data_IF_129282881410
#
_entry.id   IF_129282881410
#
_cell.length_a   1.000
_cell.length_b   1.000
_cell.length_c   1.000
_cell.angle_alpha   90.00
_cell.angle_beta   90.00
_cell.angle_gamma   90.00
#
_symmetry.space_group_name_H-M   'P 1'
#
loop_
_entity.id
_entity.type
_entity.pdbx_description
1 polymer ?
#
# COMPACT_ATOMS: atom_id res chain seq x y z
N UNK A 1 4.14 -15.52 2.51
CA UNK A 1 5.72 -15.69 2.30
C UNK A 1 6.44 -16.08 2.92
N UNK A 2 7.47 -16.65 2.25
CA UNK A 2 8.84 -17.20 3.49
C UNK A 2 9.50 -16.33 3.63
N UNK A 3 9.59 -16.85 4.94
CA UNK A 3 10.49 -16.02 5.80
C UNK A 3 11.84 -16.02 5.27
N UNK A 4 12.64 -16.62 4.71
CA UNK A 4 13.59 -17.12 4.12
C UNK A 4 13.72 -15.88 2.37
N UNK A 5 12.84 -15.61 2.42
CA UNK A 5 12.61 -14.33 0.78
C UNK A 5 13.50 -13.14 1.52
N UNK A 6 14.58 -13.13 1.83
CA UNK A 6 14.62 -11.55 2.13
C UNK A 6 14.85 -10.46 1.31
N UNK A 7 13.92 -10.75 -0.28
CA UNK A 7 14.32 -9.61 -1.27
C UNK A 7 12.94 -8.68 -0.34
N UNK A 8 12.96 -7.97 -0.14
CA UNK A 8 12.10 -6.55 0.29
C UNK A 8 12.57 -5.55 -0.73
N UNK A 9 11.96 -5.84 -2.06
CA UNK A 9 12.09 -4.77 -3.50
C UNK A 9 11.72 -3.36 -2.88
N UNK A 10 10.60 -3.31 -2.16
CA UNK A 10 10.13 -2.18 -2.07
C UNK A 10 10.67 -1.46 -0.65
N UNK A 11 11.10 -0.38 -0.58
CA UNK A 11 11.66 0.74 0.55
C UNK A 11 10.51 0.77 1.35
N UNK A 12 9.43 0.75 0.89
CA UNK A 12 8.39 1.19 1.95
C UNK A 12 8.15 0.56 2.58
N UNK A 13 7.61 -0.77 2.59
CA UNK A 13 7.77 -1.95 3.67
C UNK A 13 8.89 -1.92 4.73
N UNK A 14 9.90 -0.88 4.87
CA UNK A 14 10.77 -1.08 5.99
C UNK A 14 10.44 0.06 6.79
N UNK A 15 9.07 0.87 5.95
CA UNK A 15 8.84 1.92 7.09
C UNK A 15 7.41 1.07 7.86
N UNK A 16 7.56 0.89 8.69
CA UNK A 16 6.61 0.03 10.02
C UNK A 16 5.60 1.09 9.98
N UNK A 17 5.84 2.53 10.61
CA UNK A 17 4.73 3.41 10.81
C UNK A 17 5.20 4.84 10.60
N UNK A 18 3.95 5.57 9.85
CA UNK A 18 4.05 7.33 9.51
C UNK A 18 3.06 7.83 10.34
N UNK A 19 3.65 8.62 11.36
CA UNK A 19 2.39 9.30 12.27
C UNK A 19 2.70 10.77 12.14
N UNK A 20 1.87 11.66 12.24
CA UNK A 20 1.55 13.09 12.10
C UNK A 20 0.33 13.26 13.83
N UNK A 21 1.27 13.66 14.76
CA UNK A 21 0.38 13.65 16.16
C UNK A 21 0.90 15.00 16.42
N UNK A 22 -0.48 15.55 17.35
CA UNK A 22 -0.24 17.17 18.01
C UNK A 22 -0.42 16.21 19.73
N UNK A 23 0.44 16.28 20.50
CA UNK A 23 0.37 15.85 21.75
C UNK A 23 -0.15 14.44 21.51
N UNK A 24 -1.62 14.15 21.75
CA UNK A 24 -2.26 12.85 22.01
C UNK A 24 -3.40 12.38 21.09
N UNK A 25 -3.19 13.70 20.08
CA UNK A 25 -4.23 14.24 18.79
C UNK A 25 -3.49 13.31 17.47
N UNK A 26 -4.13 11.97 17.21
CA UNK A 26 -3.14 11.29 15.76
C UNK A 26 -3.94 12.03 14.48
N UNK A 27 -3.39 12.54 13.94
CA UNK A 27 -3.63 13.06 12.60
C UNK A 27 -3.88 12.55 11.16
N UNK A 28 -2.79 11.39 11.44
CA UNK A 28 -2.36 10.69 10.31
C UNK A 28 -1.38 9.64 10.70
N UNK A 29 -1.94 8.26 10.68
CA UNK A 29 -1.34 6.85 11.18
C UNK A 29 -1.16 5.76 10.15
N UNK A 30 -0.36 5.85 9.59
CA UNK A 30 -0.13 4.55 8.42
C UNK A 30 0.90 4.15 8.57
N UNK A 31 1.21 2.58 7.39
CA UNK A 31 2.57 1.98 7.39
C UNK A 31 2.95 2.64 6.05
N UNK A 32 4.13 2.51 5.34
CA UNK A 32 4.87 3.18 4.20
C UNK A 32 3.82 2.81 2.76
N UNK A 33 3.42 0.88 2.59
CA UNK A 33 2.61 0.38 2.40
C UNK A 33 1.14 1.31 1.88
N UNK A 34 0.76 1.32 3.07
CA UNK A 34 -0.94 1.84 3.18
C UNK A 34 -0.78 3.53 2.75
N UNK A 35 0.55 4.26 3.17
CA UNK A 35 0.51 5.61 2.40
C UNK A 35 0.67 5.20 0.58
N UNK A 36 0.96 4.58 0.40
CA UNK A 36 1.18 4.11 -1.15
C UNK A 36 0.00 4.18 -1.43
N UNK A 37 -0.78 3.29 -0.94
CA UNK A 37 -2.26 2.67 -1.46
C UNK A 37 -3.36 3.90 -1.01
N UNK A 38 -3.04 4.52 -0.64
CA UNK A 38 -3.64 5.57 -0.27
C UNK A 38 -3.64 7.37 -0.79
N UNK A 39 -2.18 7.02 -1.21
CA UNK A 39 -2.42 7.93 -2.82
C UNK A 39 -2.23 7.37 -3.74
N UNK A 40 -2.35 6.38 -3.88
CA UNK A 40 -2.87 5.74 -5.15
C UNK A 40 -4.19 5.36 -5.56
N UNK A 41 -5.36 5.67 -4.54
CA UNK A 41 -6.75 5.57 -4.41
C UNK A 41 -7.43 6.95 -4.19
N UNK A 42 -6.26 7.89 -3.30
CA UNK A 42 -6.99 9.14 -3.85
C UNK A 42 -6.67 9.67 -4.78
N UNK A 43 -5.90 9.89 -5.66
CA UNK A 43 -5.37 10.29 -6.70
C UNK A 43 -5.30 9.77 -8.08
N UNK A 44 -5.86 8.53 -8.15
CA UNK A 44 -5.47 7.69 -9.64
C UNK A 44 -4.11 7.03 -10.03
N UNK A 45 -2.93 7.36 -9.15
CA UNK A 45 -1.92 7.70 -9.26
C UNK A 45 -0.69 6.75 -8.61
N UNK A 46 0.15 6.16 -9.39
CA UNK A 46 1.33 5.35 -8.63
C UNK A 46 1.96 6.51 -7.64
N UNK A 47 2.25 6.15 -6.56
CA UNK A 47 3.51 7.22 -6.30
C UNK A 47 5.03 6.65 -7.36
N UNK A 48 5.93 7.50 -6.53
CA UNK A 48 7.23 7.33 -7.88
C UNK A 48 7.93 5.94 -6.94
N UNK A 49 8.49 5.03 -7.80
CA UNK A 49 9.03 3.57 -7.38
C UNK A 49 10.50 3.61 -8.55
N UNK A 50 11.27 3.66 -8.19
CA UNK A 50 12.38 3.88 -9.13
C UNK A 50 12.95 2.28 -8.13
N UNK A 51 12.94 1.14 -9.30
CA UNK A 51 13.69 -0.07 -8.59
C UNK A 51 14.37 -0.88 -9.51
N UNK A 52 15.78 -0.92 -8.82
CA UNK A 52 16.72 -1.54 -9.70
C UNK A 52 17.38 -2.65 -9.32
N UNK A 53 17.34 -3.62 -10.33
CA UNK A 53 17.53 -5.06 -10.25
C UNK A 53 19.34 -4.87 -9.91
N UNK A 54 20.26 -3.80 -10.65
CA UNK A 54 21.54 -3.85 -10.48
C UNK A 54 22.16 -3.33 -9.10
N UNK A 55 22.39 -4.20 -8.29
CA UNK A 55 22.93 -4.45 -7.21
C UNK A 55 24.51 -3.87 -6.54
N UNK A 56 25.08 -3.13 -8.11
CA UNK A 56 26.60 -2.87 -8.14
C UNK A 56 26.65 -1.38 -7.89
N UNK A 57 25.83 -0.80 -8.69
CA UNK A 57 25.79 0.73 -8.68
C UNK A 57 24.40 1.46 -8.54
N UNK A 58 23.21 0.83 -8.61
CA UNK A 58 22.12 1.50 -8.76
C UNK A 58 21.25 1.60 -7.38
N UNK A 59 20.51 2.85 -7.31
CA UNK A 59 19.70 3.10 -6.31
C UNK A 59 18.44 3.16 -6.35
N UNK A 60 17.57 2.42 -5.11
CA UNK A 60 16.43 2.54 -5.66
C UNK A 60 16.03 3.57 -4.74
N UNK A 61 14.55 3.78 -5.10
CA UNK A 61 13.99 5.45 -4.82
C UNK A 61 12.56 5.22 -4.25
N UNK A 62 12.28 5.34 -3.26
CA UNK A 62 10.47 5.11 -3.45
C UNK A 62 10.06 6.68 -2.67
N UNK A 63 8.87 7.15 -2.89
CA UNK A 63 8.59 8.45 -2.75
C UNK A 63 6.76 8.09 -2.61
N UNK A 64 6.28 8.63 -1.43
CA UNK A 64 5.13 8.67 -1.23
C UNK A 64 4.67 9.66 -0.89
N UNK A 65 3.00 9.94 -1.21
CA UNK A 65 3.00 11.41 0.00
C UNK A 65 2.01 11.46 0.72
N UNK A 66 1.75 12.70 2.01
CA UNK A 66 0.73 12.32 2.76
C UNK A 66 0.01 13.81 2.38
N UNK A 67 -1.53 13.43 2.10
CA UNK A 67 -1.86 13.84 1.70
C UNK A 67 -3.14 14.27 2.28
N UNK A 68 -3.17 15.72 2.64
CA UNK A 68 -4.42 16.33 3.40
C UNK A 68 -5.39 17.30 3.20
N UNK A 69 -5.01 17.38 1.32
CA UNK A 69 -6.37 17.59 0.81
C UNK A 69 -6.49 17.03 -0.54
N UNK A 70 -7.56 17.11 -1.33
CA UNK A 70 -7.65 16.32 -2.76
C UNK A 70 -6.52 16.88 -3.52
N UNK A 71 -6.14 17.65 -3.44
CA UNK A 71 -4.31 17.72 -4.99
C UNK A 71 -3.73 18.98 -3.81
N UNK A 72 -2.67 19.11 -4.98
CA UNK A 72 -1.58 20.16 -3.74
C UNK A 72 -1.75 21.48 -4.23
N UNK A 73 -2.92 21.67 -4.74
CA UNK A 73 -3.57 23.17 -5.16
C UNK A 73 -4.60 23.64 -4.22
N UNK A 74 -4.98 22.57 -3.60
CA UNK A 74 -6.38 22.61 -2.49
C UNK A 74 -6.57 23.54 -1.33
N UNK A 75 -6.84 25.04 -1.93
CA UNK A 75 -6.81 25.92 -1.02
C UNK A 75 -7.96 25.77 -0.10
N UNK A 76 -9.26 24.43 -0.05
CA UNK A 76 -9.86 24.77 1.21
C UNK A 76 -9.64 23.59 1.63
N UNK A 77 -8.88 22.40 1.70
CA UNK A 77 -8.06 21.11 2.51
C UNK A 77 -7.28 21.15 2.13
N UNK A 78 -6.11 21.24 3.63
CA UNK A 78 -5.30 21.26 3.80
C UNK A 78 -4.87 21.26 5.09
N UNK A 79 -3.68 21.13 5.95
CA UNK A 79 -2.86 21.25 7.08
C UNK A 79 -3.03 22.54 7.53
N UNK A 80 -3.54 22.77 8.14
CA UNK A 80 -3.65 24.40 8.98
C UNK A 80 -2.72 24.26 10.19
N UNK A 81 -1.06 24.42 10.31
CA UNK A 81 -0.86 23.94 11.60
C UNK A 81 -0.56 25.53 12.57
N UNK A 82 -1.18 26.47 11.96
CA UNK A 82 -1.67 27.28 13.14
C UNK A 82 -2.65 27.22 14.32
N UNK A 83 -3.27 25.83 13.89
CA UNK A 83 -4.25 25.11 14.83
C UNK A 83 -3.89 24.29 15.70
N UNK A 84 -2.79 23.61 15.65
CA UNK A 84 -2.00 23.02 16.35
C UNK A 84 -1.50 23.29 17.35
N UNK A 85 -1.04 23.11 18.60
CA UNK A 85 0.33 22.91 19.80
C UNK A 85 1.67 22.70 19.50
N UNK A 86 2.01 21.90 18.54
CA UNK A 86 3.22 20.90 18.79
C UNK A 86 3.15 19.70 17.78
N UNK A 87 2.54 20.17 16.27
CA UNK A 87 2.28 19.25 15.72
C UNK A 87 4.23 18.48 15.43
N UNK A 88 4.04 17.10 15.42
CA UNK A 88 5.14 16.04 15.19
C UNK A 88 4.95 15.57 14.11
N UNK A 89 6.28 14.93 13.27
CA UNK A 89 6.06 13.82 12.50
C UNK A 89 6.84 12.79 12.87
N UNK A 90 6.59 11.70 12.83
CA UNK A 90 7.10 10.76 13.35
C UNK A 90 6.77 9.51 12.18
N UNK A 91 8.29 8.86 12.11
CA UNK A 91 8.46 7.66 10.92
C UNK A 91 9.50 6.63 11.90
N UNK A 92 8.97 5.71 12.39
CA UNK A 92 9.60 3.84 12.60
C UNK A 92 9.46 3.51 11.63
N UNK A 93 10.91 3.08 11.55
CA UNK A 93 11.28 2.11 10.28
C UNK A 93 11.89 0.90 10.76
N UNK A 94 11.81 -0.46 10.28
CA UNK A 94 12.48 -1.67 10.90
C UNK A 94 13.28 -2.20 9.10
N UNK A 95 14.57 -1.46 8.99
CA UNK A 95 15.01 -2.23 7.78
C UNK A 95 16.25 -2.86 8.65
N UNK A 96 16.07 -4.20 8.20
CA UNK A 96 16.80 -5.59 8.41
C UNK A 96 17.72 -5.18 7.14
N UNK A 97 19.11 -5.28 7.05
CA UNK A 97 20.13 -4.81 5.74
C UNK A 97 20.06 -6.40 5.79
N UNK A 98 20.32 -7.18 5.17
CA UNK A 98 21.30 -8.15 4.24
C UNK A 98 22.35 -7.78 3.51
N UNK A 99 23.53 -8.00 3.59
CA UNK A 99 24.70 -7.18 2.45
C UNK A 99 24.47 -7.76 1.51
N UNK A 100 23.72 -9.05 1.03
CA UNK A 100 23.42 -9.59 -0.17
C UNK A 100 22.66 -8.86 -1.12
N UNK A 101 22.03 -7.73 -0.81
CA UNK A 101 20.79 -6.97 -1.64
C UNK A 101 21.31 -5.23 -2.07
N UNK A 102 22.30 -4.73 -1.08
CA UNK A 102 22.52 -3.41 -1.39
C UNK A 102 23.87 -3.47 -1.29
N UNK A 103 24.73 -3.05 -2.33
CA UNK A 103 26.53 -2.85 -2.22
C UNK A 103 27.06 -2.06 -0.50
N UNK A 104 26.04 -0.96 -0.48
CA UNK A 104 26.94 -0.16 0.33
C UNK A 104 25.90 -0.27 1.63
N UNK A 105 24.29 -0.88 1.88
CA UNK A 105 24.03 -1.42 3.20
C UNK A 105 23.57 0.33 3.91
N UNK A 106 23.37 1.39 3.08
CA UNK A 106 22.89 2.78 3.50
C UNK A 106 21.44 2.71 2.85
N UNK A 107 20.86 3.51 3.68
CA UNK A 107 19.45 3.98 2.90
C UNK A 107 19.59 5.32 4.23
N UNK A 108 18.60 6.24 3.12
CA UNK A 108 18.18 7.82 3.49
C UNK A 108 17.33 7.85 3.21
N UNK A 109 16.54 8.26 4.06
CA UNK A 109 14.82 8.87 4.42
C UNK A 109 14.88 10.14 4.88
N UNK A 110 14.32 11.06 3.40
CA UNK A 110 14.36 12.48 3.49
C UNK A 110 12.67 12.49 3.34
N UNK A 111 12.52 13.74 4.02
CA UNK A 111 11.09 14.21 4.36
C UNK A 111 11.04 15.83 3.91
N UNK A 112 10.25 16.27 2.86
CA UNK A 112 9.76 17.25 2.02
C UNK A 112 8.56 17.73 2.11
N UNK A 113 8.30 18.72 2.55
CA UNK A 113 6.89 19.30 3.09
C UNK A 113 6.60 20.76 1.94
N UNK A 114 5.63 20.51 1.66
CA UNK A 114 5.05 21.93 0.61
C UNK A 114 4.32 22.16 0.97
N UNK A 115 4.56 23.77 1.45
CA UNK A 115 4.00 24.93 1.93
C UNK A 115 3.61 26.30 1.12
N UNK A 116 2.28 26.02 0.96
CA UNK A 116 1.87 27.34 0.28
C UNK A 116 2.20 28.50 0.86
N UNK A 117 2.67 29.69 0.40
CA UNK A 117 3.32 31.06 1.17
C UNK A 117 1.77 31.84 0.44
N UNK A 118 1.10 32.59 1.34
CA UNK A 118 0.38 33.68 0.77
C UNK A 118 -1.17 33.28 0.64
N UNK A 119 -1.35 31.89 0.43
CA UNK A 119 -2.53 30.74 0.13
C UNK A 119 -3.27 31.18 1.23
N UNK A 120 -4.79 31.36 1.28
CA UNK A 120 -6.10 31.43 2.08
C UNK A 120 -5.77 29.98 3.06
N UNK A 121 -5.69 30.36 4.36
CA UNK A 121 -5.67 29.42 5.22
C UNK A 121 -6.87 28.25 4.88
N UNK A 122 -6.30 27.08 5.25
CA UNK A 122 -7.26 26.21 4.42
C UNK A 122 -8.28 26.05 5.91
N UNK A 123 -9.62 25.49 5.80
CA UNK A 123 -10.90 25.31 6.95
C UNK A 123 -10.81 23.97 6.99
N UNK A 124 -10.33 22.96 6.41
CA UNK A 124 -10.42 21.49 6.67
C UNK A 124 -9.26 20.53 6.25
N UNK A 125 -9.08 19.32 6.72
CA UNK A 125 -8.24 18.63 5.94
C UNK A 125 -8.78 17.48 5.98
N UNK A 126 -7.80 16.53 5.22
CA UNK A 126 -8.41 15.15 4.85
C UNK A 126 -7.53 14.15 6.11
N UNK A 127 -8.07 13.56 7.11
CA UNK A 127 -7.46 12.44 7.93
C UNK A 127 -7.26 10.96 7.02
N UNK A 128 -6.65 10.31 7.63
CA UNK A 128 -6.16 9.03 7.62
C UNK A 128 -5.53 8.64 8.44
N UNK A 129 -6.25 7.37 8.80
CA UNK A 129 -5.68 6.64 10.24
C UNK A 129 -6.04 4.95 9.89
N UNK A 130 -5.17 4.55 10.77
CA UNK A 130 -5.44 3.37 10.95
C UNK A 130 -6.56 3.08 12.07
N UNK A 131 -8.02 2.42 11.68
CA UNK A 131 -8.76 2.32 12.69
C UNK A 131 -8.65 1.36 13.51
N UNK A 132 -8.26 0.08 13.27
CA UNK A 132 -7.94 -1.53 13.99
C UNK A 132 -7.14 -2.37 13.01
N UNK A 133 -7.27 -3.59 13.55
CA UNK A 133 -5.94 -4.21 13.26
C UNK A 133 -6.05 -5.42 13.86
N UNK A 134 -5.78 -6.86 13.19
CA UNK A 134 -6.22 -8.20 14.02
C UNK A 134 -5.39 -9.15 13.50
N UNK A 135 -5.83 -10.43 14.12
CA UNK A 135 -4.67 -11.34 13.46
C UNK A 135 -6.36 -12.01 12.80
N UNK A 136 -6.23 -12.44 11.33
CA UNK A 136 -7.40 -13.56 11.03
C UNK A 136 -7.45 -14.89 11.68
N UNK A 137 -8.15 -15.36 11.96
CA UNK A 137 -9.11 -17.06 12.05
C UNK A 137 -9.07 -17.66 11.04
N UNK A 138 -8.64 -18.58 10.85
CA UNK A 138 -9.17 -19.86 9.83
C UNK A 138 -10.53 -19.46 9.34
N UNK A 139 -11.58 -19.55 9.82
CA UNK A 139 -12.61 -18.96 9.46
C UNK A 139 -13.24 -17.99 10.75
N UNK A 140 -14.26 -17.43 10.19
CA UNK A 140 -15.23 -16.41 11.14
C UNK A 140 -15.35 -14.88 10.77
N UNK A 141 -16.41 -14.57 11.36
CA UNK A 141 -16.66 -13.16 11.02
C UNK A 141 -15.96 -12.29 12.16
N UNK A 142 -15.48 -11.24 11.50
CA UNK A 142 -15.00 -9.92 12.17
C UNK A 142 -15.52 -8.57 12.30
N UNK A 143 -16.87 -8.62 13.05
CA UNK A 143 -17.10 -7.19 13.58
C UNK A 143 -16.44 -5.89 14.32
N UNK A 144 -16.21 -4.98 13.25
CA UNK A 144 -15.66 -3.93 13.81
C UNK A 144 -16.64 -2.81 13.89
N UNK A 145 -16.47 -1.87 15.22
CA UNK A 145 -17.40 -0.92 15.63
C UNK A 145 -16.36 -0.16 15.11
N UNK A 146 -16.82 1.49 13.81
CA UNK A 146 -15.86 2.60 13.54
C UNK A 146 -15.93 3.69 14.35
N UNK A 147 -15.65 4.29 14.27
CA UNK A 147 -15.54 5.88 15.42
C UNK A 147 -16.74 6.67 14.53
N UNK A 148 -17.46 7.66 15.39
CA UNK A 148 -18.53 8.15 14.64
C UNK A 148 -18.03 9.71 14.83
N UNK A 149 -16.86 9.88 14.90
CA UNK A 149 -16.56 11.40 15.40
C UNK A 149 -16.24 12.42 14.02
N UNK A 150 -15.95 11.70 12.94
CA UNK A 150 -15.72 12.28 12.01
C UNK A 150 -16.83 11.48 10.55
N UNK A 151 -16.94 11.78 9.06
CA UNK A 151 -17.41 11.43 8.03
C UNK A 151 -16.45 11.25 7.50
N UNK A 152 -16.34 9.74 7.06
CA UNK A 152 -15.99 8.68 5.84
C UNK A 152 -15.50 9.03 4.80
N UNK A 153 -14.66 8.87 4.29
CA UNK A 153 -14.39 9.42 2.66
C UNK A 153 -14.56 7.92 1.82
N UNK A 154 -13.20 7.22 2.41
CA UNK A 154 -13.09 5.90 1.43
C UNK A 154 -12.58 4.91 2.50
N UNK A 155 -12.75 3.45 2.28
CA UNK A 155 -12.43 2.75 3.26
C UNK A 155 -11.24 1.75 2.43
N UNK A 156 -9.87 1.47 3.21
CA UNK A 156 -9.09 0.76 2.44
C UNK A 156 -8.65 -0.84 2.91
N UNK A 157 -9.25 -1.30 3.00
CA UNK A 157 -9.34 -3.06 3.80
C UNK A 157 -7.63 -3.59 3.23
N UNK A 158 -7.17 -4.35 3.82
CA UNK A 158 -6.04 -5.08 3.01
C UNK A 158 -5.85 -6.39 3.94
N UNK A 159 -5.03 -7.06 2.85
CA UNK A 159 -4.58 -8.33 3.62
C UNK A 159 -3.07 -8.37 3.90
N UNK A 160 -2.01 -7.88 4.92
CA UNK A 160 -0.88 -8.18 5.32
C UNK A 160 -0.01 -9.30 5.51
N UNK A 161 0.89 -9.97 4.82
CA UNK A 161 1.56 -11.03 4.61
C UNK A 161 0.50 -12.41 4.23
N UNK A 162 -0.45 -12.63 3.21
CA UNK A 162 -0.97 -13.45 2.56
C UNK A 162 -0.51 -13.76 1.53
N UNK A 163 -0.80 -15.26 1.09
CA UNK A 163 -0.56 -16.34 0.14
C UNK A 163 -1.31 -15.92 -0.82
N UNK A 164 -3.10 -15.75 -0.36
CA UNK A 164 -3.85 -15.48 -1.23
C UNK A 164 -4.91 -14.31 -1.61
N UNK A 165 -5.40 -14.17 -2.69
CA UNK A 165 -5.57 -12.37 -2.94
C UNK A 165 -6.60 -12.59 -1.60
N UNK A 166 -6.52 -11.13 -1.53
CA UNK A 166 -7.23 -9.96 -0.44
C UNK A 166 -9.15 -10.89 -0.55
N UNK A 167 -9.69 -11.35 -1.75
CA UNK A 167 -10.98 -11.88 -1.73
C UNK A 167 -10.81 -13.06 -1.06
N UNK A 168 -9.89 -13.55 -1.70
CA UNK A 168 -9.63 -15.31 -0.80
C UNK A 168 -9.66 -15.09 0.66
N UNK A 169 -8.83 -14.58 1.21
CA UNK A 169 -8.84 -14.15 2.81
C UNK A 169 -10.25 -13.43 3.38
N UNK A 170 -10.90 -12.28 2.67
CA UNK A 170 -11.80 -12.02 2.65
C UNK A 170 -13.07 -12.20 1.97
N UNK A 171 -13.99 -13.21 2.17
CA UNK A 171 -15.06 -13.85 1.44
C UNK A 171 -16.19 -12.84 1.13
N UNK A 172 -16.47 -11.65 2.30
CA UNK A 172 -17.91 -10.98 1.89
C UNK A 172 -17.17 -9.91 2.82
N UNK A 173 -17.87 -8.86 2.48
CA UNK A 173 -17.64 -7.03 3.36
C UNK A 173 -18.74 -6.55 3.67
N UNK A 174 -19.28 -6.13 4.30
CA UNK A 174 -20.19 -5.42 5.14
C UNK A 174 -19.77 -3.97 5.66
N UNK A 175 -20.92 -2.89 5.00
CA UNK A 175 -20.82 -1.76 6.19
C UNK A 175 -22.24 -1.64 6.14
N UNK A 176 -22.47 -1.43 7.45
CA UNK A 176 -23.77 -1.36 7.58
C UNK A 176 -23.26 0.10 8.87
N UNK A 177 -25.04 0.58 9.11
CA UNK A 177 -25.25 1.56 10.41
C UNK A 177 -26.51 1.30 10.83
N UNK A 178 -26.81 1.73 12.25
CA UNK A 178 -27.86 1.56 12.84
C UNK A 178 -28.64 0.33 12.85
N UNK A 179 -27.60 -1.28 12.91
CA UNK A 179 -28.28 -2.39 13.09
C UNK A 179 -28.99 -2.68 11.84
N UNK A 180 -28.00 -2.31 10.74
CA UNK A 180 -28.63 -2.41 9.16
C UNK A 180 -29.92 -2.23 8.30
N UNK A 181 -30.19 -0.93 9.94
CA UNK A 181 -31.47 0.02 9.48
C UNK A 181 -30.44 0.76 7.32
N UNK A 182 -29.60 1.34 7.49
CA UNK A 182 -29.18 1.69 6.46
C UNK A 182 -27.57 0.99 6.18
N UNK A 183 -27.82 0.41 5.09
CA UNK A 183 -26.47 -0.75 4.71
C UNK A 183 -25.56 -0.32 2.82
N UNK A 184 -25.05 1.01 3.32
CA UNK A 184 -24.39 1.19 2.13
C UNK A 184 -23.42 0.56 1.58
N UNK A 185 -23.03 -0.78 1.84
CA UNK A 185 -21.95 -1.88 1.33
C UNK A 185 -22.45 -2.98 1.94
N UNK A 186 -22.88 -4.17 0.61
CA UNK A 186 -22.81 -5.48 1.47
C UNK A 186 -22.61 -6.26 -0.12
N UNK A 187 -21.59 -6.97 0.17
CA UNK A 187 -21.16 -7.74 -1.20
C UNK A 187 -19.78 -8.63 -1.38
N UNK A 188 -19.62 -9.18 -1.97
CA UNK A 188 -18.78 -10.28 -1.75
C UNK A 188 -17.23 -9.39 -2.75
N UNK A 189 -16.00 -9.89 -1.52
CA UNK A 189 -14.98 -8.76 -1.83
C UNK A 189 -13.82 -8.89 -3.26
N UNK A 190 -14.90 -10.08 -3.75
CA UNK A 190 -13.92 -10.36 -5.64
C UNK A 190 -15.07 -9.16 -6.15
N UNK A 191 -16.17 -9.03 -6.03
CA UNK A 191 -17.04 -8.25 -6.48
C UNK A 191 -16.33 -6.36 -6.74
N UNK A 192 -16.15 -5.96 -5.10
CA UNK A 192 -15.21 -5.12 -4.64
C UNK A 192 -14.28 -4.98 -5.79
N UNK A 193 -13.41 -5.92 -5.42
CA UNK A 193 -12.44 -5.87 -6.25
C UNK A 193 -12.43 -5.83 -7.93
N UNK A 194 -13.64 -6.09 -8.79
CA UNK A 194 -13.96 -5.81 -9.73
C UNK A 194 -14.41 -4.11 -10.34
N UNK A 195 -14.65 -3.72 -8.59
CA UNK A 195 -15.75 -2.57 -9.24
C UNK A 195 -14.54 -1.90 -8.85
N UNK A 196 -13.18 -1.73 -7.93
CA UNK A 196 -11.84 -1.03 -7.79
C UNK A 196 -11.61 -1.06 -9.55
N UNK A 197 -11.55 -1.87 -9.78
CA UNK A 197 -10.83 -2.29 -11.11
C UNK A 197 -11.53 -1.09 -12.45
N UNK A 198 -13.04 -1.03 -12.85
CA UNK A 198 -13.81 -0.69 -13.14
C UNK A 198 -13.51 0.92 -12.84
N UNK A 199 -13.71 1.14 -11.70
CA UNK A 199 -13.75 2.84 -11.41
C UNK A 199 -12.24 3.31 -11.68
N UNK A 200 -10.88 2.95 -11.37
CA UNK A 200 -9.62 3.59 -11.51
C UNK A 200 -8.76 2.72 -12.22
N UNK A 201 -9.35 2.07 -13.07
CA UNK A 201 -8.52 1.93 -14.62
C UNK A 201 -7.44 0.45 -14.22
N UNK A 202 -6.50 0.40 -15.18
CA UNK A 202 -5.36 0.06 -15.18
C UNK A 202 -4.33 0.90 -14.84
N UNK A 203 -3.24 0.15 -14.14
CA UNK A 203 -2.08 1.05 -14.10
C UNK A 203 -0.71 0.62 -14.87
N UNK A 204 -0.08 1.61 -15.03
CA UNK A 204 1.35 1.27 -15.56
C UNK A 204 2.21 1.29 -14.54
N UNK A 205 3.05 0.14 -14.31
CA UNK A 205 4.32 0.47 -13.46
C UNK A 205 5.54 0.17 -14.34
N UNK A 206 6.26 0.69 -14.86
CA UNK A 206 7.29 1.22 -15.41
C UNK A 206 8.99 0.19 -14.53
N UNK A 207 9.12 -0.62 -15.25
CA UNK A 207 10.10 -1.34 -14.23
C UNK A 207 11.86 -1.63 -15.06
N UNK A 208 12.57 -0.46 -14.78
CA UNK A 208 13.56 -0.67 -15.68
C UNK A 208 14.81 -1.66 -14.95
N UNK A 209 14.76 -2.83 -16.27
CA UNK A 209 15.62 -3.62 -15.92
C UNK A 209 16.74 -3.74 -16.34
N UNK A 210 18.17 -2.97 -15.55
CA UNK A 210 19.49 -2.84 -16.32
C UNK A 210 20.45 -3.60 -16.21
N UNK A 211 20.24 -4.67 -17.15
CA UNK A 211 20.95 -6.00 -17.36
C UNK A 211 22.45 -5.35 -17.45
N UNK A 212 23.63 -6.43 -17.51
CA UNK A 212 25.36 -6.36 -18.04
C UNK A 212 25.53 -5.78 -19.61
N UNK A 213 23.87 -6.05 -20.81
CA UNK A 213 23.73 -5.55 -21.97
C UNK A 213 22.76 -4.94 -22.34
N UNK A 214 22.79 -3.22 -22.32
CA UNK A 214 21.95 -2.53 -22.38
C UNK A 214 20.68 -2.59 -21.78
N UNK A 215 20.00 -1.51 -20.97
CA UNK A 215 19.18 -1.30 -20.27
C UNK A 215 17.63 -1.61 -21.09
N UNK A 216 16.91 -2.35 -20.49
CA UNK A 216 15.81 -3.26 -20.74
C UNK A 216 14.89 -2.38 -20.20
N UNK A 217 14.01 -1.63 -20.87
CA UNK A 217 12.47 -1.23 -19.77
C UNK A 217 11.66 -1.91 -20.06
N UNK A 218 11.04 -2.48 -19.31
CA UNK A 218 10.19 -3.10 -19.19
C UNK A 218 8.29 -2.47 -18.49
N UNK A 219 7.34 -2.33 -19.30
CA UNK A 219 6.30 -2.18 -18.74
C UNK A 219 5.45 -2.59 -18.26
N UNK A 220 4.94 -3.50 -17.15
CA UNK A 220 4.18 -3.91 -16.54
C UNK A 220 2.94 -3.25 -16.34
N UNK A 221 1.34 -3.95 -16.94
CA UNK A 221 0.33 -2.99 -16.79
C UNK A 221 -0.60 -4.26 -15.93
N UNK A 222 -0.92 -3.15 -14.42
CA UNK A 222 -1.55 -4.08 -13.13
C UNK A 222 -2.83 -3.55 -13.74
N UNK A 223 -4.58 -4.64 -13.67
CA UNK A 223 -5.39 -3.74 -12.76
C UNK A 223 -5.55 -3.33 -11.90
N UNK A 224 -6.29 -2.30 -11.45
CA UNK A 224 -5.85 -1.95 -9.93
C UNK A 224 -6.80 -2.63 -9.08
N UNK A 225 -7.59 -3.42 -9.43
CA UNK A 225 -8.39 -4.58 -8.56
C UNK A 225 -6.98 -5.19 -7.82
N UNK A 226 -6.31 -4.98 -7.84
CA UNK A 226 -5.12 -6.16 -7.35
C UNK A 226 -3.94 -5.23 -6.16
N UNK A 227 -3.75 -6.18 -5.20
CA UNK A 227 -2.99 -6.08 -4.08
C UNK A 227 -1.58 -5.09 -4.51
N UNK A 228 -1.13 -4.26 -3.85
CA UNK A 228 -0.12 -3.43 -4.01
C UNK A 228 1.03 -4.86 -3.06
N UNK A 229 2.26 -5.16 -3.91
CA UNK A 229 2.95 -5.59 -3.35
C UNK A 229 3.65 -7.04 -4.18
N UNK A 230 3.47 -6.95 -5.20
CA UNK A 230 4.13 -8.28 -6.36
C UNK A 230 4.70 -8.48 -7.27
N UNK A 231 5.64 -7.61 -7.19
CA UNK A 231 6.75 -7.66 -8.41
C UNK A 231 7.50 -9.07 -8.21
N UNK A 232 7.35 -9.84 -9.32
CA UNK A 232 8.13 -11.26 -9.56
C UNK A 232 9.71 -10.60 -10.11
N UNK A 233 10.56 -10.84 -9.21
CA UNK A 233 12.19 -10.79 -9.72
C UNK A 233 12.37 -12.67 -10.41
N UNK A 234 12.35 -12.64 -11.89
CA UNK A 234 13.35 -13.77 -12.25
C UNK A 234 14.84 -13.76 -12.52
N UNK A 235 15.22 -13.76 -11.55
CA UNK A 235 16.66 -14.00 -11.69
C UNK A 235 17.22 -15.32 -12.49
N UNK A 236 17.88 -15.12 -13.80
CA UNK A 236 18.42 -16.23 -14.70
C UNK A 236 18.97 -17.21 -14.10
N UNK A 237 17.67 -18.36 -14.14
CA UNK A 237 18.40 -20.15 -14.27
C UNK A 237 17.73 -19.95 -15.16
N UNK A 238 18.68 -20.97 -16.48
CA UNK A 238 18.39 -21.64 -17.42
C UNK A 238 17.83 -22.89 -17.55
N UNK A 239 16.72 -23.03 -16.83
CA UNK A 239 15.99 -23.73 -16.65
C UNK A 239 14.37 -23.62 -16.57
N UNK A 240 13.59 -24.37 -17.34
CA UNK A 240 11.91 -23.74 -17.47
C UNK A 240 11.48 -23.33 -16.24
N UNK A 241 11.40 -21.95 -15.98
CA UNK A 241 10.38 -21.22 -14.94
C UNK A 241 8.73 -21.82 -15.35
N UNK A 242 8.56 -23.04 -14.53
CA UNK A 242 6.99 -22.61 -14.59
C UNK A 242 6.97 -21.91 -13.48
N UNK A 243 5.93 -21.00 -14.22
CA UNK A 243 5.12 -19.38 -14.02
C UNK A 243 4.49 -19.36 -12.61
N UNK A 244 4.82 -19.90 -11.47
CA UNK A 244 4.50 -20.40 -10.28
C UNK A 244 4.00 -18.70 -9.66
N UNK A 245 3.01 -18.25 -10.21
CA UNK A 245 2.22 -17.63 -9.77
C UNK A 245 1.62 -17.74 -8.22
N UNK A 246 2.29 -16.61 -7.20
CA UNK A 246 1.45 -16.14 -6.27
C UNK A 246 0.67 -15.04 -6.53
N UNK A 247 -0.84 -14.73 -6.36
CA UNK A 247 -1.70 -14.04 -7.31
C UNK A 247 -1.93 -13.61 -8.27
N UNK A 248 -2.59 -14.28 -8.73
CA UNK A 248 -3.78 -14.35 -9.90
C UNK A 248 -4.18 -15.49 -11.23
N UNK A 249 -5.22 -15.93 -11.07
CA UNK A 249 -5.84 -16.86 -11.82
C UNK A 249 -5.40 -16.81 -13.04
N UNK A 250 -4.90 -17.72 -13.71
CA UNK A 250 -4.55 -17.99 -15.24
C UNK A 250 -4.37 -16.96 -16.52
N UNK A 251 -3.44 -16.96 -16.89
CA UNK A 251 -3.05 -17.24 -18.65
C UNK A 251 -2.43 -18.57 -18.74
N UNK A 252 -3.31 -19.75 -19.27
CA UNK A 252 -2.97 -20.92 -19.41
C UNK A 252 -1.45 -21.22 -20.26
N UNK A 253 -0.36 -21.46 -19.35
CA UNK A 253 0.71 -22.70 -19.79
C UNK A 253 1.00 -23.76 -18.70
N UNK A 254 1.40 -24.62 -19.00
CA UNK A 254 0.68 -25.79 -18.81
C UNK A 254 2.06 -26.30 -17.50
N UNK A 255 1.38 -27.24 -16.09
CA UNK A 255 1.97 -28.15 -15.72
C UNK A 255 2.56 -27.95 -13.83
N UNK A 256 1.72 -28.54 -13.54
CA UNK A 256 1.53 -29.34 -11.94
C UNK A 256 2.31 -28.60 -10.22
N UNK A 257 1.51 -29.00 -9.49
CA UNK A 257 1.46 -29.06 -7.84
C UNK A 257 2.61 -28.13 -6.76
N UNK A 258 1.68 -27.39 -5.83
CA UNK A 258 2.54 -28.15 -4.50
C UNK A 258 2.11 -27.16 -3.45
N UNK A 259 1.41 -26.83 -2.55
CA UNK A 259 1.18 -26.83 -0.74
C UNK A 259 1.65 -25.42 -0.47
N UNK A 260 0.70 -24.63 0.17
CA UNK A 260 0.02 -24.18 1.35
C UNK A 260 1.32 -23.70 2.57
N UNK A 261 1.14 -22.26 3.19
CA UNK A 261 1.17 -22.06 4.61
C UNK A 261 0.94 -20.65 5.15
N UNK A 262 0.57 -20.32 6.40
CA UNK A 262 -0.39 -19.85 7.15
C UNK A 262 -0.16 -18.20 7.53
N UNK A 263 -1.00 -17.23 7.38
CA UNK A 263 -0.95 -15.77 7.47
C UNK A 263 -1.76 -14.83 7.66
N UNK A 264 -0.85 -13.83 8.98
CA UNK A 264 -1.59 -13.44 9.80
C UNK A 264 -2.01 -11.71 9.03
N UNK A 265 -3.42 -11.35 9.27
CA UNK A 265 -3.85 -10.24 8.79
C UNK A 265 -4.58 -9.30 9.48
N UNK A 266 -4.27 -7.95 8.95
CA UNK A 266 -5.17 -6.47 9.61
C UNK A 266 -5.74 -5.92 8.63
N UNK A 267 -6.89 -4.91 8.58
CA UNK A 267 -7.62 -4.72 7.86
C UNK A 267 -7.73 -2.78 8.43
N UNK A 268 -7.27 -1.62 7.49
CA UNK A 268 -8.00 -0.47 7.94
C UNK A 268 -8.55 0.27 7.12
N UNK A 269 -8.91 1.16 7.87
CA UNK A 269 -10.31 1.61 7.37
C UNK A 269 -10.18 3.49 7.39
N UNK A 270 -10.28 4.52 6.31
CA UNK A 270 -10.06 5.58 6.60
C UNK A 270 -11.14 6.57 6.70
#
# INVERSE_FOLDING_TARGET
>A
YDKSDTNRPYLLEGITKIEIVDGSDVIYSTTGTECAAVQLYHTGKMPFLAISANHVAAYNRNQVKILFGRDESDNLYGLDLTKFTNPQLKITHAYTESAAHWASGTQTLSVIATVAEGAPLPSHFLMTKEIYTWTKATTGDVTIDLPRDYPYRFIVMQATHCATPVYEEFTQTKISCNYDEFVPLDMVTEDIAHDNWNHYGMLSQQTEVIGESAAQSQVAWYPFAWNWGGDVQSWNTGTAAVVMRPYSGYITVDTIEGTGLPDNTRAIVT
#
